data_IF_612401636948
#
_entry.id   IF_612401636948
#
_cell.length_a   1.000
_cell.length_b   1.000
_cell.length_c   1.000
_cell.angle_alpha   90.00
_cell.angle_beta   90.00
_cell.angle_gamma   90.00
#
_symmetry.space_group_name_H-M   'P 1'
#
loop_
_entity.id
_entity.type
_entity.pdbx_description
1 polymer ?
#
# COMPACT_ATOMS: atom_id res chain seq x y z
N UNK A 1 -25.36 -21.82 13.08
CA UNK A 1 -24.53 -20.62 12.34
C UNK A 1 -23.33 -20.60 13.34
N UNK A 2 -22.25 -21.36 12.17
CA UNK A 2 -20.93 -21.61 12.36
C UNK A 2 -20.03 -20.36 12.73
N UNK A 3 -19.81 -20.95 14.35
CA UNK A 3 -18.83 -19.20 14.72
C UNK A 3 -17.83 -18.65 13.55
N UNK A 4 -17.33 -18.00 12.99
CA UNK A 4 -16.41 -17.64 12.42
C UNK A 4 -15.06 -17.86 13.63
N UNK A 5 -14.41 -18.60 13.23
CA UNK A 5 -12.94 -18.55 13.34
C UNK A 5 -12.04 -18.03 13.18
N UNK A 6 -11.89 -16.13 13.24
CA UNK A 6 -11.19 -15.38 12.84
C UNK A 6 -9.29 -16.19 13.07
N UNK A 7 -8.83 -16.53 11.51
CA UNK A 7 -7.34 -17.17 11.61
C UNK A 7 -6.56 -15.73 11.68
N UNK A 8 -6.02 -15.88 13.43
CA UNK A 8 -4.98 -14.40 13.65
C UNK A 8 -4.12 -14.78 12.55
N UNK A 9 -3.07 -13.55 12.21
CA UNK A 9 -2.01 -13.23 11.86
C UNK A 9 -0.93 -14.04 12.14
N UNK A 10 -1.14 -14.38 13.30
CA UNK A 10 0.04 -15.85 13.66
C UNK A 10 -0.41 -17.09 12.87
N UNK A 11 -1.67 -17.18 12.66
CA UNK A 11 -2.37 -18.46 12.06
C UNK A 11 -1.89 -18.02 10.60
N UNK A 12 -1.91 -17.28 9.87
CA UNK A 12 -1.34 -16.94 8.52
C UNK A 12 0.21 -16.77 8.73
N UNK A 13 0.98 -16.49 9.60
CA UNK A 13 2.38 -16.68 9.57
C UNK A 13 2.63 -18.31 9.29
N UNK A 14 2.36 -19.22 10.31
CA UNK A 14 2.73 -20.42 10.60
C UNK A 14 1.74 -21.21 9.38
N UNK A 15 0.94 -20.86 8.63
CA UNK A 15 0.66 -21.43 7.41
C UNK A 15 1.20 -21.08 6.34
N UNK A 16 1.86 -19.91 6.41
CA UNK A 16 2.72 -19.40 5.17
C UNK A 16 4.01 -20.13 5.31
N UNK A 17 4.86 -20.22 6.53
CA UNK A 17 5.93 -20.77 7.18
C UNK A 17 5.53 -22.30 6.89
N UNK A 18 4.61 -22.58 6.83
CA UNK A 18 4.27 -24.39 6.76
C UNK A 18 4.35 -24.72 5.16
N UNK A 19 3.78 -23.82 4.47
CA UNK A 19 3.89 -23.86 2.77
C UNK A 19 5.21 -23.79 2.45
N UNK A 20 6.16 -22.77 2.88
CA UNK A 20 7.89 -22.49 2.30
C UNK A 20 8.35 -24.05 2.99
N UNK A 21 7.80 -24.53 4.41
CA UNK A 21 8.76 -25.76 4.89
C UNK A 21 8.58 -27.04 3.81
N UNK A 22 6.92 -27.43 3.50
CA UNK A 22 6.97 -28.65 3.37
C UNK A 22 6.97 -28.75 1.34
N UNK A 23 7.27 -27.22 0.45
CA UNK A 23 7.73 -27.77 -0.71
C UNK A 23 8.86 -27.00 -1.35
N UNK A 24 10.08 -26.57 -0.11
CA UNK A 24 10.96 -25.90 -0.44
C UNK A 24 10.74 -24.29 -1.40
N UNK A 25 9.43 -23.90 -1.09
CA UNK A 25 9.20 -22.73 -2.12
C UNK A 25 9.95 -21.67 -1.14
N UNK A 26 10.91 -21.00 -2.25
CA UNK A 26 11.40 -20.23 -1.80
C UNK A 26 11.01 -18.78 -2.02
N UNK A 27 10.12 -17.69 -1.59
CA UNK A 27 10.08 -16.46 -1.99
C UNK A 27 11.03 -15.60 -2.20
N UNK A 28 11.93 -15.31 -3.19
CA UNK A 28 12.86 -15.01 -3.05
C UNK A 28 12.47 -13.35 -3.70
N UNK A 29 12.41 -12.61 -2.90
CA UNK A 29 12.90 -11.17 -3.41
C UNK A 29 13.92 -10.76 -3.81
N UNK A 30 13.93 -9.60 -4.88
CA UNK A 30 15.03 -9.10 -5.32
C UNK A 30 15.61 -8.33 -4.48
N UNK A 31 16.95 -8.28 -4.28
CA UNK A 31 17.76 -7.41 -2.81
C UNK A 31 17.47 -5.72 -3.00
N UNK A 32 17.19 -5.12 -4.37
CA UNK A 32 16.97 -4.02 -4.64
C UNK A 32 15.18 -3.14 -4.33
N UNK A 33 14.44 -4.78 -4.35
CA UNK A 33 13.00 -4.69 -3.81
C UNK A 33 12.54 -4.51 -2.19
N UNK A 34 13.88 -4.84 -1.35
CA UNK A 34 13.66 -5.08 0.28
C UNK A 34 13.91 -3.93 0.93
N UNK A 35 13.27 -3.72 2.25
CA UNK A 35 13.29 -2.55 2.84
C UNK A 35 12.91 -0.84 2.47
N UNK A 36 12.47 -0.90 1.55
CA UNK A 36 11.52 -0.01 0.85
C UNK A 36 10.69 0.88 1.98
N UNK A 37 10.47 2.32 1.83
CA UNK A 37 9.62 3.13 2.46
C UNK A 37 8.72 3.32 1.35
N UNK A 38 7.28 3.08 2.06
CA UNK A 38 6.24 3.55 1.44
C UNK A 38 5.08 4.50 1.49
N UNK A 39 4.94 5.19 1.34
CA UNK A 39 3.72 6.14 1.21
C UNK A 39 2.46 5.87 2.08
N UNK A 40 1.30 6.70 2.54
CA UNK A 40 0.32 5.10 2.80
C UNK A 40 -0.67 6.54 3.05
N UNK A 41 -1.90 5.80 2.43
CA UNK A 41 -3.09 6.81 2.11
C UNK A 41 -4.14 5.69 2.75
N UNK A 42 -5.03 6.19 4.01
CA UNK A 42 -6.19 5.57 3.90
C UNK A 42 -7.53 5.86 3.60
N UNK A 43 -8.12 5.13 2.97
CA UNK A 43 -9.59 5.45 2.60
C UNK A 43 -10.67 5.54 3.32
N UNK A 44 -11.41 5.98 3.75
CA UNK A 44 -12.64 5.59 4.92
C UNK A 44 -13.83 6.67 4.55
N UNK A 45 -14.96 5.62 4.42
CA UNK A 45 -16.17 6.33 3.98
C UNK A 45 -15.97 7.52 2.93
N UNK A 46 -15.46 7.41 2.15
CA UNK A 46 -15.24 8.40 0.89
C UNK A 46 -14.26 9.73 1.05
N UNK A 47 -13.55 9.81 2.14
CA UNK A 47 -12.34 10.33 2.69
C UNK A 47 -11.06 9.78 2.72
N UNK A 48 -9.46 10.72 2.12
CA UNK A 48 -8.67 10.21 2.16
C UNK A 48 -7.94 11.04 2.51
N UNK A 49 -7.34 10.51 3.77
CA UNK A 49 -6.04 10.79 4.79
C UNK A 49 -4.84 9.93 4.01
N UNK A 50 -3.87 10.86 4.47
CA UNK A 50 -2.10 10.41 4.69
C UNK A 50 -2.03 9.79 5.88
N UNK A 51 -1.63 8.70 5.81
CA UNK A 51 -0.62 8.30 7.18
C UNK A 51 0.94 8.31 7.17
N UNK A 52 1.60 7.88 8.50
CA UNK A 52 2.64 7.76 8.19
C UNK A 52 3.23 6.81 7.17
N UNK A 53 4.55 7.49 6.82
CA UNK A 53 5.30 5.93 5.31
C UNK A 53 5.88 4.95 6.84
N UNK A 54 5.43 3.83 5.74
CA UNK A 54 6.23 3.13 6.45
C UNK A 54 7.32 1.75 5.60
N UNK A 55 8.06 1.75 6.47
CA UNK A 55 9.59 1.18 5.91
C UNK A 55 8.88 -0.82 6.07
N UNK A 56 8.95 -1.42 4.86
CA UNK A 56 8.71 -2.53 4.90
C UNK A 56 9.62 -3.45 4.58
N UNK A 57 9.96 -4.72 5.19
CA UNK A 57 11.00 -5.46 4.67
C UNK A 57 11.37 -6.01 3.72
N UNK A 58 9.75 -6.73 3.22
CA UNK A 58 9.36 -7.28 1.85
C UNK A 58 8.23 -6.46 1.12
N UNK A 59 7.93 -6.20 -0.39
CA UNK A 59 7.04 -5.20 -0.90
C UNK A 59 5.99 -5.80 -0.83
N UNK A 60 5.03 -4.70 -0.62
CA UNK A 60 3.47 -5.39 -0.42
C UNK A 60 3.10 -6.43 -2.09
N UNK A 61 2.50 -7.33 -1.15
CA UNK A 61 1.58 -8.55 -2.17
C UNK A 61 0.33 -7.78 -2.36
N UNK A 62 -0.55 -7.50 -3.17
CA UNK A 62 -1.64 -7.41 -3.49
C UNK A 62 -1.65 -7.04 -4.89
N UNK A 63 -2.83 -6.27 -5.14
CA UNK A 63 -3.77 -5.51 -6.04
C UNK A 63 -3.02 -4.20 -7.09
N UNK A 64 -2.26 -4.42 -7.98
CA UNK A 64 -1.73 -3.09 -8.26
C UNK A 64 -3.05 -2.30 -9.00
N UNK A 65 -2.48 -1.21 -8.28
CA UNK A 65 -3.42 0.15 -9.15
C UNK A 65 -2.55 1.36 -9.40
N UNK A 66 -2.84 1.68 -10.11
CA UNK A 66 -2.25 3.41 -11.21
C UNK A 66 -2.80 4.34 -10.13
N UNK A 67 -1.55 5.13 -10.09
CA UNK A 67 -1.83 6.65 -9.49
C UNK A 67 -1.35 7.45 -10.00
N UNK A 68 -1.99 8.63 -10.42
CA UNK A 68 -1.28 9.57 -10.43
C UNK A 68 -0.67 10.44 -9.75
N UNK A 69 0.26 11.03 -10.18
CA UNK A 69 1.22 12.11 -9.32
C UNK A 69 1.35 13.19 -10.01
N UNK A 70 0.82 14.46 -9.64
CA UNK A 70 1.07 15.96 -9.87
C UNK A 70 2.59 16.69 -9.11
N UNK A 71 3.37 16.53 -9.93
CA UNK A 71 4.62 17.36 -9.13
C UNK A 71 4.95 18.52 -10.15
N UNK A 72 5.94 19.17 -9.23
CA UNK A 72 6.74 20.39 -9.69
C UNK A 72 7.04 20.20 -11.24
N UNK A 73 7.10 19.03 -11.33
CA UNK A 73 7.99 18.08 -12.65
C UNK A 73 6.93 17.77 -13.72
N UNK A 74 5.68 17.77 -13.17
CA UNK A 74 4.59 17.52 -14.22
C UNK A 74 3.60 16.25 -13.36
N UNK A 75 2.49 15.43 -14.25
CA UNK A 75 1.79 14.79 -14.02
C UNK A 75 3.13 12.90 -14.12
N UNK A 76 2.86 12.09 -13.42
CA UNK A 76 3.55 10.83 -13.96
C UNK A 76 2.74 9.58 -12.65
N UNK A 77 2.24 8.47 -14.04
CA UNK A 77 1.72 7.48 -12.97
C UNK A 77 2.87 6.24 -12.38
N UNK A 78 2.23 6.34 -11.30
CA UNK A 78 2.96 5.76 -10.54
C UNK A 78 2.06 4.25 -10.08
N UNK A 79 2.77 2.97 -9.42
CA UNK A 79 1.91 1.67 -9.22
C UNK A 79 2.25 1.74 -8.16
N UNK A 80 0.57 2.14 -7.01
CA UNK A 80 0.48 1.54 -5.95
C UNK A 80 -0.36 0.06 -5.85
N UNK A 81 -0.06 0.01 -4.32
CA UNK A 81 -1.13 -1.16 -3.98
C UNK A 81 -1.96 -1.16 -3.13
N UNK A 82 -3.31 -1.08 -3.65
CA UNK A 82 -4.86 -1.46 -2.34
C UNK A 82 -5.02 -2.52 -1.82
N UNK A 83 -5.34 -2.21 -1.01
CA UNK A 83 -6.06 -3.15 0.03
C UNK A 83 -7.20 -2.53 1.23
N UNK A 84 -8.65 -3.29 0.36
CA UNK A 84 -9.94 -2.61 0.53
C UNK A 84 -10.04 -3.56 1.91
N UNK A 85 -10.54 -2.19 2.84
CA UNK A 85 -11.15 -3.48 4.42
C UNK A 85 -11.84 -4.59 4.45
N UNK A 86 -12.32 -5.83 5.09
CA UNK A 86 -12.96 -6.03 4.75
C UNK A 86 -14.58 -5.90 5.06
N UNK A 87 -14.74 -4.96 5.92
CA UNK A 87 -16.44 -4.96 5.92
C UNK A 87 -16.70 -3.06 6.01
N UNK A 88 -15.43 -2.01 5.73
CA UNK A 88 -15.79 -0.80 5.74
C UNK A 88 -15.54 -0.64 4.25
N UNK A 89 -16.54 0.68 3.69
CA UNK A 89 -15.70 0.83 2.73
C UNK A 89 -14.85 1.87 2.48
N UNK A 90 -13.73 1.51 1.58
CA UNK A 90 -12.33 2.31 1.58
C UNK A 90 -11.36 0.92 1.88
N UNK A 91 -10.48 1.34 2.05
CA UNK A 91 -9.05 1.12 2.44
C UNK A 91 -7.32 1.39 2.48
N UNK A 92 -6.16 0.89 2.41
CA UNK A 92 -5.53 1.11 2.61
C UNK A 92 -4.66 1.15 1.38
N UNK A 93 -4.22 2.18 0.68
CA UNK A 93 -3.18 2.01 -0.52
C UNK A 93 -1.66 2.52 -0.44
N UNK A 94 -0.84 1.95 -0.85
CA UNK A 94 0.71 1.58 -0.53
C UNK A 94 1.07 2.02 -1.81
N UNK A 95 2.28 3.08 -1.83
CA UNK A 95 2.80 4.15 -2.66
C UNK A 95 4.87 4.29 -2.66
N UNK A 96 5.25 3.49 -3.64
CA UNK A 96 6.40 2.97 -3.66
C UNK A 96 6.90 4.84 -3.25
N UNK A 97 7.39 5.38 -2.38
CA UNK A 97 7.76 6.63 -2.36
C UNK A 97 8.91 6.93 -3.26
N UNK A 98 8.53 7.98 -3.79
CA UNK A 98 9.56 8.32 -5.03
C UNK A 98 10.68 8.97 -4.72
N UNK A 99 11.78 8.24 -5.23
CA UNK A 99 13.18 8.41 -4.40
C UNK A 99 13.70 10.26 -4.91
N UNK A 100 13.43 10.62 -5.38
CA UNK A 100 13.43 12.22 -5.29
C UNK A 100 12.63 13.09 -4.85
N UNK A 101 13.05 13.79 -3.69
CA UNK A 101 12.59 14.73 -2.66
C UNK A 101 11.17 15.00 -2.26
N UNK A 102 11.38 14.83 -0.55
CA UNK A 102 10.24 15.06 0.47
C UNK A 102 10.07 16.88 0.32
N UNK A 103 10.39 17.58 -0.27
CA UNK A 103 10.08 18.99 -0.44
C UNK A 103 9.39 20.05 -1.81
N UNK A 104 8.58 19.52 -2.08
CA UNK A 104 8.02 19.67 -3.26
C UNK A 104 6.39 19.18 -2.84
N UNK A 105 5.08 20.02 -2.69
CA UNK A 105 3.98 19.93 -2.56
C UNK A 105 3.19 18.60 -3.61
N UNK A 106 3.00 17.56 -3.44
CA UNK A 106 2.51 16.92 -4.79
C UNK A 106 0.93 16.51 -4.45
N UNK A 107 0.10 16.56 -5.41
CA UNK A 107 -1.37 16.23 -5.34
C UNK A 107 -1.19 15.00 -6.20
N UNK A 108 -1.73 13.77 -5.56
CA UNK A 108 -2.38 12.36 -6.08
C UNK A 108 -3.45 12.26 -5.94
N UNK A 109 -3.74 11.69 -7.42
CA UNK A 109 -4.97 11.90 -8.01
C UNK A 109 -5.17 10.06 -7.68
N UNK A 110 -6.13 9.31 -7.49
CA UNK A 110 -5.88 7.74 -8.03
C UNK A 110 -7.41 7.63 -7.99
N UNK A 111 -7.50 6.64 -8.60
CA UNK A 111 -9.52 6.16 -8.69
C UNK A 111 -9.21 4.46 -7.75
N UNK A 112 -10.23 4.49 -6.34
CA UNK A 112 -10.26 3.10 -5.86
C UNK A 112 -11.82 3.18 -5.94
N UNK A 113 -12.06 1.65 -6.06
CA UNK A 113 -13.40 0.90 -6.14
C UNK A 113 -14.40 2.20 -7.05
N UNK A 114 -13.96 2.25 -8.70
CA UNK A 114 -14.32 3.39 -9.05
C UNK A 114 -14.68 4.97 -8.38
N UNK A 115 -14.43 5.15 -7.49
CA UNK A 115 -14.32 6.54 -7.17
C UNK A 115 -12.87 7.47 -7.34
N UNK A 116 -12.95 8.85 -7.36
CA UNK A 116 -11.61 9.32 -7.49
C UNK A 116 -11.40 9.89 -6.15
N UNK A 117 -10.16 9.89 -6.33
CA UNK A 117 -9.64 10.60 -4.69
C UNK A 117 -8.49 11.37 -5.37
N UNK A 118 -8.11 12.70 -4.65
CA UNK A 118 -7.61 13.63 -4.29
C UNK A 118 -6.93 13.88 -2.84
N UNK A 119 -5.53 13.89 -3.04
CA UNK A 119 -4.45 13.92 -1.30
C UNK A 119 -3.52 14.85 -2.25
N UNK A 120 -3.64 16.08 -1.59
CA UNK A 120 -2.11 17.34 -1.64
C UNK A 120 -1.20 16.59 -0.24
N UNK A 121 0.00 16.61 -0.56
CA UNK A 121 1.04 16.68 0.86
C UNK A 121 1.44 18.00 0.75
N UNK A 122 1.11 18.30 2.17
CA UNK A 122 1.49 19.28 2.67
C UNK A 122 2.78 19.56 3.17
N UNK A 123 3.22 21.11 2.76
CA UNK A 123 5.00 21.03 2.91
C UNK A 123 4.87 21.23 4.41
N UNK A 124 6.18 20.41 4.70
CA UNK A 124 6.35 20.71 6.39
C UNK A 124 6.59 21.77 6.64
N UNK A 125 6.77 22.50 7.27
CA UNK A 125 7.52 23.94 8.09
C UNK A 125 9.04 23.25 8.30
#
# INVERSE_FOLDING_TARGET
YCDPQWVSDYTFKALFNRLKSVNGAQVVVPAHLKNRVYDRVRILDGEATWLDPWQMELPPIGELVTVMVTTSSGAQSLTGHYFPYNHLEGGVLFMLAPEVQPMSPRTFHFVAEGMSFQLSTAVGP
#
